data_IF_380233522488
#
_entry.id   IF_380233522488
#
_cell.length_a   1.000
_cell.length_b   1.000
_cell.length_c   1.000
_cell.angle_alpha   90.00
_cell.angle_beta   90.00
_cell.angle_gamma   90.00
#
_symmetry.space_group_name_H-M   'P 1'
#
loop_
_entity.id
_entity.type
_entity.pdbx_description
1 polymer ?
#
# COMPACT_ATOMS: atom_id res chain seq x y z
N UNK A 1 -79.62 -25.69 19.58
CA UNK A 1 -80.48 -27.09 19.94
C UNK A 1 -79.98 -28.28 21.03
N UNK A 2 -79.47 -28.11 21.82
CA UNK A 2 -79.73 -29.96 22.05
C UNK A 2 -78.26 -30.46 21.80
N UNK A 3 -77.35 -30.84 23.00
CA UNK A 3 -76.91 -32.37 23.50
C UNK A 3 -78.19 -33.17 24.03
N UNK A 4 -77.27 -35.03 23.85
CA UNK A 4 -76.17 -35.03 23.82
C UNK A 4 -76.35 -36.82 23.04
N UNK A 5 -75.78 -37.87 23.50
CA UNK A 5 -74.80 -38.60 24.58
C UNK A 5 -73.79 -39.57 24.33
N UNK A 6 -73.03 -40.30 25.08
CA UNK A 6 -72.71 -41.22 25.16
C UNK A 6 -71.75 -42.70 24.69
N UNK A 7 -70.63 -42.72 25.13
CA UNK A 7 -69.90 -43.61 25.79
C UNK A 7 -70.11 -45.00 25.37
N UNK A 8 -69.52 -46.26 24.88
CA UNK A 8 -68.54 -47.20 25.38
C UNK A 8 -67.45 -47.73 24.26
N UNK A 9 -66.74 -48.88 24.64
CA UNK A 9 -65.74 -49.31 25.99
C UNK A 9 -64.81 -50.23 25.23
N UNK A 10 -63.46 -49.94 25.94
CA UNK A 10 -63.16 -51.51 26.48
C UNK A 10 -61.36 -51.45 25.17
N UNK A 11 -60.01 -52.01 25.02
CA UNK A 11 -59.42 -52.54 26.28
C UNK A 11 -58.35 -52.55 26.95
N UNK A 12 -57.66 -52.25 28.23
CA UNK A 12 -56.57 -52.90 28.20
C UNK A 12 -55.39 -51.99 28.15
N UNK A 13 -54.76 -51.88 28.98
CA UNK A 13 -53.89 -52.77 30.46
C UNK A 13 -53.29 -51.74 31.41
N UNK A 14 -53.18 -52.23 32.78
CA UNK A 14 -52.21 -51.94 33.86
C UNK A 14 -51.57 -51.80 34.25
N UNK A 15 -51.34 -51.78 35.64
CA UNK A 15 -50.28 -52.42 36.83
C UNK A 15 -49.29 -50.80 35.99
N UNK A 16 -48.60 -50.19 37.45
CA UNK A 16 -48.85 -49.92 38.87
C UNK A 16 -47.88 -49.93 39.81
N UNK A 17 -47.66 -48.30 40.43
CA UNK A 17 -46.89 -47.82 41.52
C UNK A 17 -46.39 -49.27 42.48
N UNK A 18 -45.23 -48.93 43.29
CA UNK A 18 -45.10 -47.36 43.93
C UNK A 18 -43.80 -46.87 44.12
N UNK A 19 -43.52 -46.00 44.50
CA UNK A 19 -42.66 -45.06 45.53
C UNK A 19 -41.83 -45.82 46.29
N UNK A 20 -40.31 -45.32 46.42
CA UNK A 20 -39.26 -46.18 47.53
C UNK A 20 -38.51 -46.66 47.18
N UNK A 21 -37.32 -46.51 46.69
CA UNK A 21 -35.95 -46.24 46.81
C UNK A 21 -35.25 -45.42 45.55
N UNK A 22 -34.01 -44.75 46.40
CA UNK A 22 -32.81 -43.73 45.62
C UNK A 22 -33.66 -42.42 45.93
N UNK A 23 -33.24 -42.21 47.07
CA UNK A 23 -32.90 -40.58 47.68
C UNK A 23 -31.74 -40.80 47.96
N UNK A 24 -31.07 -41.45 48.31
CA UNK A 24 -29.90 -41.75 49.19
C UNK A 24 -28.67 -42.13 48.54
N UNK A 25 -28.16 -41.31 47.81
CA UNK A 25 -27.05 -41.59 46.30
C UNK A 25 -26.64 -40.70 45.66
N UNK A 26 -27.79 -39.40 46.44
CA UNK A 26 -27.17 -38.28 45.13
C UNK A 26 -26.02 -37.14 46.21
N UNK A 27 -26.09 -37.35 47.33
CA UNK A 27 -25.22 -36.21 48.08
C UNK A 27 -23.65 -36.77 48.51
N UNK A 28 -22.66 -37.60 47.48
CA UNK A 28 -21.59 -38.03 47.78
C UNK A 28 -20.82 -38.09 46.46
N UNK A 29 -21.29 -37.73 45.63
CA UNK A 29 -20.53 -37.62 44.34
C UNK A 29 -20.24 -36.35 43.87
N UNK A 30 -20.53 -34.95 44.73
CA UNK A 30 -21.09 -33.08 44.43
C UNK A 30 -19.69 -32.84 45.26
N UNK A 31 -18.81 -33.86 46.44
CA UNK A 31 -17.58 -33.22 46.89
C UNK A 31 -16.62 -33.54 46.75
N UNK A 32 -16.54 -34.46 46.10
CA UNK A 32 -14.80 -34.97 44.97
C UNK A 32 -14.50 -34.46 44.05
N UNK A 33 -15.46 -33.52 43.27
CA UNK A 33 -15.00 -33.11 42.07
C UNK A 33 -14.24 -31.74 42.41
N UNK A 34 -14.26 -31.04 42.91
CA UNK A 34 -14.19 -29.52 43.46
C UNK A 34 -12.99 -29.27 44.08
N UNK A 35 -12.32 -30.70 44.33
CA UNK A 35 -10.86 -30.66 45.65
C UNK A 35 -9.97 -31.42 44.03
N UNK A 36 -9.54 -31.07 43.14
CA UNK A 36 -8.26 -31.68 41.99
C UNK A 36 -8.68 -31.24 41.03
N UNK A 37 -8.55 -29.43 40.94
CA UNK A 37 -8.08 -28.45 40.21
C UNK A 37 -7.38 -27.22 40.86
N UNK A 38 -6.71 -27.54 41.83
CA UNK A 38 -6.03 -26.71 42.62
C UNK A 38 -4.74 -26.88 43.09
N UNK A 39 -3.93 -28.35 42.40
CA UNK A 39 -2.44 -29.06 42.46
C UNK A 39 -2.01 -29.01 41.79
N UNK A 40 -1.98 -28.02 40.59
CA UNK A 40 -0.92 -28.42 39.65
C UNK A 40 -0.06 -27.08 38.85
N UNK A 41 -0.47 -26.00 39.62
CA UNK A 41 0.40 -25.19 40.06
C UNK A 41 1.69 -25.37 40.70
N UNK A 42 2.96 -25.51 39.99
CA UNK A 42 4.29 -25.70 40.73
C UNK A 42 4.60 -27.34 40.98
N UNK A 43 5.09 -27.34 39.92
CA UNK A 43 6.17 -28.40 39.82
C UNK A 43 6.27 -29.07 38.45
N UNK A 44 6.74 -28.52 36.60
CA UNK A 44 7.62 -29.32 35.93
C UNK A 44 7.98 -28.00 35.46
N UNK A 45 9.00 -27.62 36.23
CA UNK A 45 10.37 -26.23 35.87
C UNK A 45 11.25 -27.49 35.65
N UNK A 46 11.69 -28.22 34.47
CA UNK A 46 12.54 -28.59 34.04
C UNK A 46 12.68 -30.17 32.87
N UNK A 47 12.74 -30.42 32.10
CA UNK A 47 13.21 -31.20 30.87
C UNK A 47 11.85 -31.15 30.22
N UNK A 48 12.20 -30.47 29.14
CA UNK A 48 12.21 -30.86 27.38
C UNK A 48 12.09 -29.71 26.44
N UNK A 49 13.54 -29.47 26.13
CA UNK A 49 13.51 -28.60 25.08
C UNK A 49 13.82 -29.80 23.78
N UNK A 50 12.79 -29.31 22.63
CA UNK A 50 12.85 -29.64 21.22
C UNK A 50 11.54 -28.81 20.99
N UNK A 51 11.18 -27.64 20.05
CA UNK A 51 11.15 -27.82 18.66
C UNK A 51 9.40 -27.50 18.67
N UNK A 52 8.89 -26.62 18.72
CA UNK A 52 7.63 -25.98 18.10
C UNK A 52 7.42 -25.46 17.23
N UNK A 53 6.79 -25.64 15.63
CA UNK A 53 6.91 -24.89 15.12
C UNK A 53 5.73 -24.12 15.33
N UNK A 54 5.99 -22.69 15.37
CA UNK A 54 4.79 -21.62 15.16
C UNK A 54 4.12 -21.48 13.90
N UNK A 55 3.31 -21.63 14.06
CA UNK A 55 2.18 -20.89 12.69
C UNK A 55 2.54 -19.75 12.34
N UNK A 56 2.30 -19.74 10.81
CA UNK A 56 2.61 -19.28 9.68
C UNK A 56 1.98 -18.06 9.79
N UNK A 57 1.06 -17.35 10.36
CA UNK A 57 0.22 -16.03 10.61
C UNK A 57 1.44 -15.50 12.04
N UNK A 58 1.78 -16.49 13.51
CA UNK A 58 2.67 -15.98 14.18
C UNK A 58 3.68 -15.11 13.37
N UNK A 59 4.75 -15.82 13.20
CA UNK A 59 5.86 -14.93 12.11
C UNK A 59 5.45 -13.77 11.72
N UNK A 60 4.57 -13.71 10.94
CA UNK A 60 3.94 -12.19 10.41
C UNK A 60 3.80 -11.63 11.79
N UNK A 61 3.03 -11.60 12.34
CA UNK A 61 3.17 -10.54 13.86
C UNK A 61 4.18 -10.39 14.61
N UNK A 62 4.90 -11.64 14.57
CA UNK A 62 5.88 -11.13 15.31
C UNK A 62 7.12 -10.53 14.31
N UNK A 63 7.01 -10.36 13.30
CA UNK A 63 7.86 -9.50 12.17
C UNK A 63 7.64 -7.97 12.30
N UNK A 64 6.17 -7.79 11.97
CA UNK A 64 5.58 -6.63 12.37
C UNK A 64 5.87 -5.98 13.95
N UNK A 65 5.61 -6.48 14.67
CA UNK A 65 5.95 -6.19 16.13
C UNK A 65 7.27 -5.48 16.15
N UNK A 66 8.22 -6.53 15.66
CA UNK A 66 9.68 -6.15 15.68
C UNK A 66 10.19 -4.57 15.01
N UNK A 67 9.52 -4.29 14.03
CA UNK A 67 9.72 -3.08 13.61
C UNK A 67 8.80 -1.95 13.68
N UNK A 68 7.66 -1.83 14.57
CA UNK A 68 6.68 -0.88 15.21
C UNK A 68 7.58 -0.97 16.40
N UNK A 69 8.32 -1.72 17.12
CA UNK A 69 9.11 -1.39 18.33
C UNK A 69 10.48 -1.15 18.40
N UNK A 70 11.12 -0.33 17.55
CA UNK A 70 12.42 0.42 17.88
C UNK A 70 12.39 1.47 18.60
N UNK A 71 12.50 1.50 19.84
CA UNK A 71 12.39 2.98 20.84
C UNK A 71 13.53 3.60 20.60
N UNK A 72 12.52 5.07 19.95
CA UNK A 72 12.98 6.55 20.56
C UNK A 72 13.75 6.58 21.44
N UNK A 73 15.11 7.02 21.64
CA UNK A 73 15.56 7.25 22.56
C UNK A 73 15.74 8.61 22.53
N UNK A 74 14.84 9.08 23.94
CA UNK A 74 14.69 10.30 24.42
C UNK A 74 15.84 11.07 25.07
N UNK A 75 15.83 12.08 24.64
CA UNK A 75 17.18 13.08 24.98
C UNK A 75 16.34 13.95 26.11
N UNK A 76 17.09 14.17 26.92
CA UNK A 76 15.68 15.55 28.41
C UNK A 76 16.00 16.50 27.97
N UNK A 77 14.84 16.89 28.55
CA UNK A 77 13.82 17.99 28.03
C UNK A 77 14.36 19.13 29.15
N UNK A 78 14.48 20.22 28.09
CA UNK A 78 14.84 21.46 28.53
C UNK A 78 13.43 22.37 29.48
N UNK A 79 13.69 23.09 30.40
CA UNK A 79 12.00 23.82 30.65
C UNK A 79 11.88 24.80 30.23
N UNK A 80 10.93 24.90 30.19
CA UNK A 80 9.51 25.75 29.52
C UNK A 80 9.89 26.84 29.98
N UNK A 81 10.00 28.00 29.32
CA UNK A 81 9.75 29.74 29.45
C UNK A 81 8.40 29.61 29.32
N UNK A 82 7.57 30.82 29.62
CA UNK A 82 6.03 30.76 29.71
C UNK A 82 6.27 32.30 28.72
N UNK A 83 5.43 32.67 27.76
CA UNK A 83 5.19 33.98 26.96
C UNK A 83 3.81 34.57 27.11
N UNK A 84 3.77 35.55 27.59
CA UNK A 84 2.20 36.33 27.76
C UNK A 84 1.50 36.63 26.91
N UNK A 85 0.04 36.62 27.74
CA UNK A 85 -1.38 36.74 27.95
C UNK A 85 -1.40 37.89 25.97
N UNK A 86 -2.75 37.22 25.68
CA UNK A 86 -3.60 37.85 24.95
C UNK A 86 -4.10 38.79 23.91
N UNK A 87 -4.45 38.91 23.06
CA UNK A 87 -5.38 39.77 22.30
C UNK A 87 -5.92 39.45 21.21
N UNK A 88 -7.60 39.76 20.24
CA UNK A 88 -8.45 39.11 21.14
C UNK A 88 -9.07 38.35 19.34
N UNK A 89 -9.58 37.09 19.32
CA UNK A 89 -10.47 36.49 18.27
C UNK A 89 -11.23 37.34 17.20
N UNK A 90 -10.80 37.03 15.95
CA UNK A 90 -11.65 37.30 15.04
C UNK A 90 -12.54 36.48 14.42
N UNK A 91 -13.97 36.08 14.79
CA UNK A 91 -15.06 35.30 14.22
C UNK A 91 -15.35 35.10 13.05
N UNK A 92 -14.38 33.99 12.49
CA UNK A 92 -15.23 33.44 10.80
C UNK A 92 -16.59 33.29 10.81
N UNK A 93 -17.61 33.25 9.78
CA UNK A 93 -19.12 33.31 9.92
C UNK A 93 -19.05 31.32 9.36
N UNK A 94 -19.91 31.22 10.62
CA UNK A 94 -21.06 29.43 10.59
C UNK A 94 -21.73 29.28 8.79
N UNK A 95 -20.99 28.28 8.18
CA UNK A 95 -21.22 28.20 6.82
C UNK A 95 -22.80 27.47 7.40
N UNK A 96 -23.51 28.30 6.41
CA UNK A 96 -25.35 27.54 6.70
C UNK A 96 -25.32 25.85 5.73
N UNK A 97 -25.51 24.91 6.33
CA UNK A 97 -26.56 23.69 6.20
C UNK A 97 -27.83 24.15 5.07
N UNK A 98 -27.35 23.44 3.53
CA UNK A 98 -28.43 23.58 3.14
C UNK A 98 -28.91 22.22 3.11
N UNK A 99 -29.78 21.80 3.63
CA UNK A 99 -30.63 20.49 3.77
C UNK A 99 -31.38 20.42 2.12
N UNK A 100 -31.18 19.71 1.25
CA UNK A 100 -31.44 19.09 0.41
C UNK A 100 -32.65 18.07 0.92
N UNK A 101 -34.03 18.04 0.80
CA UNK A 101 -34.78 17.32 0.73
C UNK A 101 -35.14 16.90 -0.40
N UNK A 102 -35.12 15.59 0.34
CA UNK A 102 -35.45 14.05 -0.73
C UNK A 102 -36.63 13.84 -0.73
N UNK A 103 -37.55 13.62 -1.71
CA UNK A 103 -38.91 13.37 -2.02
C UNK A 103 -38.73 11.41 -1.95
N UNK A 104 -39.89 10.94 -1.37
CA UNK A 104 -40.24 9.92 -1.35
C UNK A 104 -40.06 8.88 -2.82
N UNK A 105 -39.91 7.40 -2.47
CA UNK A 105 -39.93 6.38 -3.88
C UNK A 105 -41.37 5.73 -4.13
N UNK A 106 -40.91 5.89 -5.10
CA UNK A 106 -43.02 5.34 -6.00
C UNK A 106 -41.92 4.07 -6.45
N UNK A 107 -43.07 3.23 -5.49
CA UNK A 107 -43.31 1.73 -6.28
C UNK A 107 -43.72 1.54 -7.67
N UNK A 108 -43.12 0.97 -8.60
CA UNK A 108 -44.20 0.21 -9.52
C UNK A 108 -42.71 -1.10 -9.73
N UNK A 109 -43.19 -2.47 -9.87
CA UNK A 109 -43.28 -3.29 -10.72
C UNK A 109 -43.49 -3.49 -11.50
N UNK A 110 -43.11 -4.56 -12.46
CA UNK A 110 -43.07 -5.41 -13.61
C UNK A 110 -42.08 -6.65 -13.82
N UNK A 111 -42.35 -7.95 -14.28
CA UNK A 111 -41.77 -8.86 -14.45
C UNK A 111 -40.76 -9.42 -15.20
N UNK A 112 -40.03 -10.22 -14.97
CA UNK A 112 -38.92 -10.71 -15.76
C UNK A 112 -39.87 -11.07 -17.14
N UNK A 113 -38.17 -11.09 -17.77
CA UNK A 113 -38.32 -11.75 -19.07
C UNK A 113 -37.00 -12.82 -19.16
N UNK A 114 -37.09 -13.73 -19.22
CA UNK A 114 -36.29 -15.16 -19.39
C UNK A 114 -35.66 -14.90 -20.68
N UNK A 115 -34.17 -14.61 -21.15
CA UNK A 115 -33.82 -15.33 -22.55
C UNK A 115 -32.45 -15.69 -22.21
N UNK A 116 -31.95 -17.16 -22.50
CA UNK A 116 -31.51 -18.13 -22.90
C UNK A 116 -30.30 -17.64 -24.21
N UNK A 117 -29.43 -18.02 -24.41
CA UNK A 117 -29.09 -18.35 -25.76
C UNK A 117 -27.47 -18.09 -25.56
N UNK A 118 -26.78 -19.55 -25.51
CA UNK A 118 -25.48 -19.73 -26.41
C UNK A 118 -23.73 -19.45 -25.83
N UNK A 119 -23.71 -20.87 -25.74
CA UNK A 119 -21.55 -21.14 -25.98
C UNK A 119 -21.54 -20.50 -27.54
N UNK A 120 -20.12 -19.99 -27.21
CA UNK A 120 -19.36 -19.77 -28.60
C UNK A 120 -17.94 -19.34 -27.60
N UNK A 121 -16.57 -20.08 -28.11
CA UNK A 121 -15.43 -20.88 -27.16
C UNK A 121 -14.41 -20.12 -27.02
N UNK A 122 -13.81 -20.12 -26.21
CA UNK A 122 -11.95 -20.17 -26.09
C UNK A 122 -10.75 -19.90 -27.29
N UNK A 123 -10.24 -19.38 -27.59
CA UNK A 123 -8.94 -19.17 -28.25
C UNK A 123 -7.89 -19.42 -27.09
N UNK A 124 -6.84 -20.56 -27.49
CA UNK A 124 -5.26 -20.64 -27.19
C UNK A 124 -4.77 -21.58 -28.27
N UNK A 125 -3.72 -21.14 -28.12
CA UNK A 125 -2.64 -19.97 -28.13
C UNK A 125 -2.05 -19.34 -29.26
N UNK A 126 -1.66 -18.16 -29.57
CA UNK A 126 -0.90 -18.04 -31.00
C UNK A 126 0.72 -17.71 -29.82
N UNK A 127 2.06 -18.31 -30.58
CA UNK A 127 3.18 -17.97 -30.27
C UNK A 127 3.60 -16.82 -30.18
N UNK A 128 4.11 -16.33 -29.32
CA UNK A 128 5.04 -14.87 -29.80
C UNK A 128 6.41 -15.36 -30.40
N UNK A 129 6.66 -15.69 -31.41
CA UNK A 129 8.49 -15.76 -32.69
C UNK A 129 9.27 -14.57 -31.83
N UNK A 130 10.27 -15.22 -31.96
CA UNK A 130 11.86 -14.28 -31.32
C UNK A 130 11.81 -13.70 -32.36
N UNK A 131 12.11 -12.38 -32.11
CA UNK A 131 12.76 -11.36 -33.15
C UNK A 131 13.82 -10.45 -32.77
N UNK A 132 14.94 -10.41 -33.24
CA UNK A 132 16.36 -9.76 -32.64
C UNK A 132 16.37 -8.89 -32.72
N UNK A 133 17.18 -8.32 -31.33
CA UNK A 133 18.20 -6.93 -31.29
C UNK A 133 19.07 -6.14 -32.84
N UNK A 134 18.43 -5.21 -32.99
CA UNK A 134 19.15 -4.98 -34.57
C UNK A 134 20.32 -3.45 -33.31
N UNK A 135 21.12 -3.97 -34.29
CA UNK A 135 22.48 -2.85 -33.36
C UNK A 135 22.29 -0.97 -33.61
N UNK A 136 22.78 -0.75 -33.13
CA UNK A 136 22.74 1.14 -33.24
C UNK A 136 22.88 1.71 -35.05
N UNK A 137 22.15 2.59 -34.91
CA UNK A 137 22.89 3.33 -36.43
C UNK A 137 23.62 4.53 -35.82
N UNK A 138 25.32 4.23 -36.28
CA UNK A 138 26.06 5.19 -36.48
C UNK A 138 25.81 6.61 -37.20
N UNK A 139 26.23 8.08 -36.57
CA UNK A 139 25.96 9.11 -36.91
C UNK A 139 27.19 9.51 -38.26
N UNK A 140 26.54 10.39 -39.10
CA UNK A 140 27.44 10.88 -39.60
C UNK A 140 27.41 12.59 -39.96
N UNK A 141 27.99 13.62 -39.85
CA UNK A 141 28.62 14.54 -39.11
C UNK A 141 27.89 16.23 -39.95
N UNK A 142 28.28 16.70 -38.35
CA UNK A 142 28.25 18.81 -38.75
C UNK A 142 28.05 19.09 -40.56
N UNK A 143 27.33 19.99 -40.46
CA UNK A 143 27.41 21.49 -40.66
C UNK A 143 25.99 21.97 -40.99
N UNK A 144 25.78 23.70 -40.51
CA UNK A 144 25.59 24.57 -41.31
C UNK A 144 24.26 25.21 -39.68
N UNK A 145 24.81 26.76 -39.56
CA UNK A 145 24.34 27.76 -39.04
C UNK A 145 23.15 28.25 -39.73
N UNK A 146 22.15 28.57 -39.18
CA UNK A 146 21.79 29.85 -39.27
C UNK A 146 19.84 29.96 -38.83
N UNK A 147 19.60 31.28 -38.16
CA UNK A 147 18.89 31.60 -37.79
C UNK A 147 17.75 31.67 -36.75
N UNK A 148 18.64 32.55 -35.79
CA UNK A 148 17.54 32.85 -34.14
C UNK A 148 16.13 32.93 -34.46
N UNK A 149 15.60 32.12 -34.45
CA UNK A 149 13.65 32.88 -33.62
C UNK A 149 13.32 33.50 -32.60
N UNK A 150 13.11 34.05 -32.34
CA UNK A 150 12.99 34.96 -31.30
C UNK A 150 12.14 34.00 -29.85
N UNK A 151 11.75 33.56 -28.56
CA UNK A 151 11.48 33.30 -27.68
C UNK A 151 10.05 33.11 -27.64
N UNK A 152 9.56 32.32 -28.04
CA UNK A 152 7.91 32.25 -28.54
C UNK A 152 7.29 32.26 -26.57
N UNK A 153 6.30 33.41 -26.88
CA UNK A 153 5.62 33.52 -25.31
C UNK A 153 5.26 32.38 -24.60
N UNK A 154 5.33 32.34 -23.12
CA UNK A 154 4.99 30.86 -22.72
C UNK A 154 3.54 31.13 -22.82
N UNK A 155 2.92 30.08 -23.25
CA UNK A 155 1.68 29.34 -23.57
C UNK A 155 0.84 29.87 -21.91
N UNK A 156 -0.46 30.02 -21.97
CA UNK A 156 -1.16 30.30 -21.04
C UNK A 156 -1.31 29.21 -20.31
N UNK A 157 -1.16 29.34 -18.69
CA UNK A 157 -1.13 28.32 -17.82
C UNK A 157 -2.32 28.31 -17.95
N UNK A 158 -2.93 27.51 -18.72
CA UNK A 158 -4.18 26.73 -18.00
C UNK A 158 -5.15 26.99 -16.77
N UNK A 159 -5.60 27.63 -17.42
CA UNK A 159 -6.19 28.23 -15.70
C UNK A 159 -6.56 27.22 -14.62
N UNK A 160 -5.68 27.20 -13.58
CA UNK A 160 -5.98 26.12 -12.53
C UNK A 160 -7.58 25.96 -12.62
N UNK A 161 -8.18 24.90 -12.07
CA UNK A 161 -9.37 25.00 -12.02
C UNK A 161 -9.25 24.94 -10.34
N UNK A 162 -10.52 25.48 -9.72
CA UNK A 162 -10.18 25.98 -8.23
C UNK A 162 -10.41 24.36 -7.78
N UNK A 163 -10.01 23.82 -5.96
CA UNK A 163 -9.71 22.99 -5.61
C UNK A 163 -11.61 22.31 -5.54
N UNK A 164 -12.68 22.98 -5.81
CA UNK A 164 -13.81 22.97 -5.16
C UNK A 164 -14.52 22.35 -6.12
N UNK A 165 -13.92 22.71 -7.45
CA UNK A 165 -14.67 21.94 -8.77
C UNK A 165 -13.59 20.04 -9.01
N UNK A 166 -12.67 19.96 -8.22
CA UNK A 166 -12.06 19.03 -8.26
C UNK A 166 -11.78 17.80 -7.00
N UNK A 167 -12.15 18.56 -6.15
CA UNK A 167 -12.03 17.47 -4.65
C UNK A 167 -13.17 17.39 -3.93
N UNK A 168 -13.80 15.60 -3.76
CA UNK A 168 -15.18 15.60 -3.18
C UNK A 168 -14.47 14.76 -1.75
N UNK A 169 -15.32 14.74 -1.06
CA UNK A 169 -15.78 13.90 0.24
C UNK A 169 -16.48 12.37 0.19
N UNK A 170 -16.02 11.86 1.07
CA UNK A 170 -16.61 10.70 1.41
C UNK A 170 -16.28 9.81 2.82
N UNK A 171 -17.19 9.15 2.72
CA UNK A 171 -17.43 8.99 4.94
C UNK A 171 -17.62 7.48 4.50
N UNK A 172 -16.67 6.70 5.18
CA UNK A 172 -16.38 5.70 5.43
C UNK A 172 -15.99 4.91 4.34
N UNK A 173 -15.80 3.53 4.12
CA UNK A 173 -16.18 2.44 3.55
C UNK A 173 -16.88 2.11 2.74
N UNK A 174 -18.28 2.15 2.55
CA UNK A 174 -19.13 2.10 1.66
C UNK A 174 -19.54 2.86 0.87
N UNK A 175 -19.48 4.11 1.21
CA UNK A 175 -19.57 5.42 0.19
C UNK A 175 -18.40 5.36 -0.64
N UNK A 176 -16.88 5.06 -0.20
CA UNK A 176 -16.01 4.84 -0.73
C UNK A 176 -16.34 4.19 -2.18
N UNK A 177 -16.45 2.77 -2.25
CA UNK A 177 -17.01 1.88 -2.45
C UNK A 177 -17.93 2.31 -3.59
N UNK A 178 -18.99 2.94 -3.32
CA UNK A 178 -20.13 3.42 -3.65
C UNK A 178 -19.70 4.73 -5.14
N UNK A 179 -18.76 5.28 -4.63
CA UNK A 179 -18.18 6.24 -5.07
C UNK A 179 -17.20 5.45 -6.01
N UNK A 180 -16.41 5.04 -6.16
CA UNK A 180 -15.61 4.40 -6.89
C UNK A 180 -16.18 3.25 -8.35
N UNK A 181 -17.13 3.12 -7.59
CA UNK A 181 -18.15 1.96 -8.83
C UNK A 181 -18.80 3.03 -9.58
N UNK A 182 -19.25 4.23 -9.14
CA UNK A 182 -19.92 5.01 -9.94
C UNK A 182 -18.93 6.31 -10.91
N UNK A 183 -17.03 6.19 -10.55
CA UNK A 183 -15.76 6.84 -10.69
C UNK A 183 -16.39 6.54 -12.75
N UNK A 184 -16.20 8.03 -12.77
CA UNK A 184 -16.01 7.85 -14.65
C UNK A 184 -15.21 9.18 -14.49
N UNK A 185 -14.10 9.16 -15.35
CA UNK A 185 -13.31 10.05 -15.80
C UNK A 185 -13.92 11.93 -16.06
N UNK A 186 -14.12 12.67 -15.76
CA UNK A 186 -14.74 13.22 -16.35
C UNK A 186 -14.56 14.01 -17.51
N UNK A 187 -13.42 13.98 -18.23
CA UNK A 187 -12.45 14.78 -19.16
C UNK A 187 -11.22 13.69 -19.35
N UNK A 188 -10.51 13.46 -20.53
CA UNK A 188 -9.18 12.77 -21.25
C UNK A 188 -8.17 13.03 -20.17
N UNK A 189 -7.86 12.45 -19.56
CA UNK A 189 -6.02 12.22 -19.18
C UNK A 189 -6.28 13.00 -17.37
N UNK A 190 -7.90 12.89 -16.86
CA UNK A 190 -8.40 13.29 -15.77
C UNK A 190 -7.31 11.56 -14.69
N UNK A 191 -6.91 12.37 -13.71
CA UNK A 191 -6.19 10.97 -12.65
C UNK A 191 -6.77 11.53 -11.17
N UNK A 192 -7.23 10.20 -10.83
CA UNK A 192 -8.19 10.09 -9.24
C UNK A 192 -6.97 9.66 -8.58
N UNK A 193 -6.77 10.56 -7.13
CA UNK A 193 -6.23 10.23 -6.23
C UNK A 193 -7.08 10.16 -4.69
N UNK A 194 -6.89 9.17 -4.18
CA UNK A 194 -7.54 9.09 -3.03
C UNK A 194 -6.68 8.73 -1.74
N UNK A 195 -7.36 9.73 -0.84
CA UNK A 195 -7.11 9.98 0.19
C UNK A 195 -7.60 10.13 1.37
N UNK A 196 -6.86 9.16 1.98
CA UNK A 196 -7.50 8.38 3.74
C UNK A 196 -6.98 9.09 4.88
N UNK A 197 -7.67 9.47 5.54
CA UNK A 197 -7.16 10.52 6.87
C UNK A 197 -8.33 9.89 8.10
N UNK A 198 -8.13 10.99 9.33
CA UNK A 198 -8.50 10.06 10.11
C UNK A 198 -10.13 10.63 10.69
N UNK A 199 -11.00 10.27 11.11
CA UNK A 199 -12.12 10.53 11.33
C UNK A 199 -12.48 10.12 12.74
N UNK A 200 -13.87 10.15 13.01
CA UNK A 200 -14.84 9.38 14.49
C UNK A 200 -14.98 8.33 14.45
N UNK A 201 -15.72 7.83 14.65
CA UNK A 201 -16.44 6.00 15.04
C UNK A 201 -17.86 6.34 14.05
N UNK A 202 -18.35 7.35 13.81
CA UNK A 202 -19.45 7.74 12.86
C UNK A 202 -18.72 8.29 11.48
N UNK A 203 -17.44 8.18 10.91
CA UNK A 203 -16.71 8.59 10.02
C UNK A 203 -16.99 10.21 9.33
N UNK A 204 -16.86 11.20 10.87
CA UNK A 204 -17.56 12.36 10.51
C UNK A 204 -15.82 13.51 10.59
N UNK A 205 -15.63 14.23 10.24
CA UNK A 205 -14.38 14.61 10.57
C UNK A 205 -13.67 15.02 11.97
N UNK A 206 -12.68 14.42 11.84
CA UNK A 206 -11.93 14.35 13.22
C UNK A 206 -10.43 13.85 13.08
N UNK A 207 -9.88 14.64 13.13
CA UNK A 207 -8.06 14.47 13.02
C UNK A 207 -7.41 14.29 14.84
N UNK A 208 -7.58 12.79 14.70
CA UNK A 208 -7.31 12.27 16.47
C UNK A 208 -5.70 11.69 16.41
N UNK A 209 -5.17 11.88 14.95
CA UNK A 209 -3.55 12.28 15.23
C UNK A 209 -3.00 13.81 14.65
N UNK A 210 -1.87 14.12 15.44
CA UNK A 210 -1.03 15.26 14.79
C UNK A 210 -0.83 14.91 13.42
N UNK A 211 -0.41 13.85 12.82
CA UNK A 211 0.05 13.27 11.78
C UNK A 211 -1.13 13.24 10.25
N UNK A 212 -2.37 13.24 10.98
CA UNK A 212 -3.31 13.26 9.75
C UNK A 212 -3.88 14.81 9.62
N UNK A 213 -3.65 15.58 10.84
CA UNK A 213 -4.24 16.79 10.63
C UNK A 213 -3.15 17.67 10.10
N UNK A 214 -1.76 17.40 10.01
CA UNK A 214 -0.29 17.93 9.17
C UNK A 214 -0.48 17.11 7.97
N UNK A 215 -0.61 16.38 7.98
CA UNK A 215 -0.87 15.94 6.38
C UNK A 215 -2.01 15.95 5.42
N UNK A 216 -3.09 16.72 6.14
CA UNK A 216 -4.44 17.05 5.60
C UNK A 216 -4.17 18.28 5.14
N UNK A 217 -3.50 19.06 6.09
CA UNK A 217 -3.11 20.61 5.49
C UNK A 217 -2.50 20.61 4.21
N UNK A 218 -1.09 19.59 4.28
CA UNK A 218 -0.17 19.96 3.59
C UNK A 218 -0.59 18.93 1.51
N UNK A 219 -1.45 18.36 2.34
CA UNK A 219 -1.55 17.91 0.79
C UNK A 219 -2.43 18.19 0.36
N UNK A 220 -3.57 19.10 1.10
CA UNK A 220 -4.76 20.12 0.16
C UNK A 220 -3.68 21.20 -0.54
N UNK A 221 -2.52 21.85 0.09
CA UNK A 221 -2.20 22.62 -0.13
C UNK A 221 -1.28 22.66 -1.60
N UNK A 222 -0.60 21.37 -1.24
CA UNK A 222 0.28 20.81 -2.54
C UNK A 222 -0.78 20.53 -3.32
N UNK A 223 -2.14 20.16 -3.37
CA UNK A 223 -2.97 19.23 -4.27
C UNK A 223 -3.62 20.77 -5.05
N UNK A 224 -4.25 21.69 -4.10
CA UNK A 224 -4.34 22.76 -4.63
C UNK A 224 -3.60 23.43 -6.06
N UNK A 225 -1.82 23.29 -5.79
CA UNK A 225 -1.25 23.64 -7.17
C UNK A 225 -0.72 22.62 -8.04
N UNK A 226 -1.29 21.36 -7.61
CA UNK A 226 -1.48 20.57 -9.25
C UNK A 226 -2.24 20.82 -10.50
N UNK A 227 -1.77 20.25 -11.63
CA UNK A 227 -2.75 19.96 -12.56
C UNK A 227 -4.09 20.09 -12.59
N UNK A 228 -5.20 20.65 -13.08
CA UNK A 228 -6.24 20.97 -13.52
C UNK A 228 -7.12 19.28 -13.91
N UNK A 229 -6.35 18.38 -14.22
CA UNK A 229 -6.87 17.12 -14.18
C UNK A 229 -6.71 16.08 -13.30
N UNK A 230 -6.00 16.73 -12.17
CA UNK A 230 -5.71 15.73 -11.21
C UNK A 230 -7.10 15.90 -10.55
N UNK A 231 -7.74 15.32 -9.60
CA UNK A 231 -8.90 15.19 -8.80
C UNK A 231 -8.44 14.46 -7.17
N UNK A 232 -8.92 15.21 -6.86
CA UNK A 232 -8.69 14.29 -5.30
C UNK A 232 -10.22 14.25 -4.38
N UNK A 233 -10.02 13.28 -3.91
CA UNK A 233 -11.01 12.40 -3.13
C UNK A 233 -10.55 12.19 -1.42
N UNK A 234 -11.11 12.59 -0.69
CA UNK A 234 -10.70 12.75 0.98
C UNK A 234 -11.85 11.58 1.24
N UNK A 235 -11.40 10.53 2.02
CA UNK A 235 -11.83 9.60 2.51
C UNK A 235 -12.05 9.30 3.92
N UNK A 236 -12.71 10.06 5.03
CA UNK A 236 -12.83 9.78 6.20
C UNK A 236 -12.97 8.33 6.44
N UNK A 237 -11.84 7.48 7.13
CA UNK A 237 -11.20 6.24 7.20
C UNK A 237 -11.57 5.74 8.40
N UNK A 238 -12.15 6.27 9.68
CA UNK A 238 -12.15 5.51 10.97
C UNK A 238 -11.39 6.44 12.46
N UNK A 239 -12.33 5.89 13.28
CA UNK A 239 -11.43 6.68 14.58
C UNK A 239 -10.13 5.80 15.05
N UNK A 240 -9.15 6.62 16.06
CA UNK A 240 -8.05 5.88 16.55
C UNK A 240 -7.96 4.14 16.64
N UNK A 241 -9.57 3.48 17.67
CA UNK A 241 -9.98 2.38 17.88
C UNK A 241 -10.19 1.93 16.72
N UNK A 242 -10.88 2.41 15.39
CA UNK A 242 -11.00 1.52 13.89
C UNK A 242 -9.72 0.86 13.48
N UNK A 243 -8.72 2.02 13.48
CA UNK A 243 -7.34 1.65 13.27
C UNK A 243 -6.53 0.76 14.04
N UNK A 244 -6.93 0.45 15.36
CA UNK A 244 -6.07 -0.49 16.23
C UNK A 244 -6.22 -2.29 15.87
N UNK A 245 -7.34 -2.48 14.70
CA UNK A 245 -7.11 -3.67 14.21
C UNK A 245 -7.55 -4.12 13.10
N UNK A 246 -7.37 -5.13 12.19
CA UNK A 246 -7.73 -4.78 10.47
C UNK A 246 -9.39 -5.07 10.79
N UNK A 247 -9.49 -3.84 9.54
CA UNK A 247 -10.66 -3.24 9.25
C UNK A 247 -11.28 -3.55 7.43
N UNK A 248 -11.75 -3.16 7.16
CA UNK A 248 -12.63 -3.21 6.16
C UNK A 248 -11.76 -2.06 4.95
N UNK A 249 -11.05 -1.51 4.99
CA UNK A 249 -10.21 -0.61 4.21
C UNK A 249 -8.62 -1.56 4.32
N UNK A 250 -8.64 -2.24 5.43
CA UNK A 250 -7.26 -3.30 5.40
C UNK A 250 -7.35 -4.29 4.78
N UNK A 251 -8.43 -4.81 4.48
CA UNK A 251 -8.64 -6.04 4.41
C UNK A 251 -8.78 -5.97 2.69
N UNK A 252 -9.67 -4.83 2.84
CA UNK A 252 -9.99 -4.97 0.92
C UNK A 252 -8.73 -5.14 -0.09
N UNK A 253 -9.43 -6.21 -1.42
CA UNK A 253 -8.48 -6.87 -1.96
C UNK A 253 -7.30 -5.87 -3.04
N UNK A 254 -8.09 -4.52 -2.99
CA UNK A 254 -7.79 -3.45 -4.30
C UNK A 254 -6.91 -2.56 -3.54
N UNK A 255 -7.61 -1.74 -2.87
CA UNK A 255 -6.89 -0.90 -1.96
C UNK A 255 -5.83 -1.19 -0.72
N UNK A 256 -6.55 -1.88 0.38
CA UNK A 256 -5.53 -2.46 1.01
C UNK A 256 -4.26 -1.21 1.83
N UNK A 257 -5.27 -0.63 2.61
CA UNK A 257 -4.60 0.83 3.49
C UNK A 257 -4.47 -0.30 4.38
N UNK A 258 -3.00 -0.16 4.72
CA UNK A 258 -2.38 -0.20 5.85
C UNK A 258 -2.28 0.72 7.33
N UNK A 259 -2.49 2.13 7.24
CA UNK A 259 -2.51 3.35 8.30
C UNK A 259 -3.42 4.24 7.84
N UNK A 260 -3.69 5.21 8.51
CA UNK A 260 -4.05 6.73 7.66
C UNK A 260 -3.24 7.62 8.87
N UNK A 261 -2.95 8.70 7.87
CA UNK A 261 -2.82 9.41 6.67
C UNK A 261 -2.54 8.25 5.32
N UNK A 262 -3.07 8.24 4.51
CA UNK A 262 -2.74 7.75 3.11
C UNK A 262 -3.38 8.25 2.19
N UNK A 263 -2.43 8.42 0.91
CA UNK A 263 -2.78 8.44 0.04
C UNK A 263 -2.15 8.00 -1.35
N UNK A 264 -3.05 8.00 -2.46
CA UNK A 264 -2.54 7.00 -3.49
C UNK A 264 -3.39 7.35 -4.42
N UNK A 265 -2.98 6.79 -6.10
CA UNK A 265 -3.72 7.16 -7.52
C UNK A 265 -4.59 5.82 -7.43
N UNK A 266 -5.70 6.36 -7.88
CA UNK A 266 -6.52 5.26 -8.25
C UNK A 266 -6.89 5.11 -10.24
N UNK A 267 -6.25 4.12 -11.09
CA UNK A 267 -6.01 4.50 -12.24
C UNK A 267 -7.55 3.51 -13.09
N UNK A 268 -8.61 3.73 -12.40
CA UNK A 268 -9.85 3.17 -12.87
C UNK A 268 -9.83 2.36 -13.90
N UNK A 269 -9.03 0.93 -13.62
CA UNK A 269 -8.84 -0.33 -14.04
C UNK A 269 -8.69 -1.32 -12.72
N UNK A 270 -9.57 -2.48 -12.83
CA UNK A 270 -10.05 -3.18 -12.06
C UNK A 270 -9.42 -3.49 -10.75
N UNK A 271 -9.49 -2.21 -9.77
CA UNK A 271 -8.93 -2.14 -8.85
C UNK A 271 -7.32 -2.02 -8.47
N UNK A 272 -7.06 -1.08 -10.20
CA UNK A 272 -5.56 -0.91 -9.90
C UNK A 272 -4.85 0.35 -9.38
N UNK A 273 -4.08 0.47 -8.22
CA UNK A 273 -3.25 1.66 -7.57
C UNK A 273 -2.00 1.47 -7.53
N UNK A 274 -1.51 2.70 -7.57
CA UNK A 274 0.23 2.92 -7.72
C UNK A 274 0.06 4.19 -6.84
N UNK A 275 1.61 4.45 -6.25
CA UNK A 275 2.26 5.55 -5.35
C UNK A 275 1.57 5.80 -4.35
N UNK A 276 1.87 4.73 -3.14
CA UNK A 276 0.96 4.96 -2.12
C UNK A 276 2.15 5.34 -1.12
N UNK A 277 1.43 6.21 -0.87
CA UNK A 277 2.05 7.40 0.43
C UNK A 277 1.34 7.03 1.58
N UNK A 278 2.02 7.17 2.90
CA UNK A 278 1.70 6.91 4.13
C UNK A 278 2.16 7.50 5.43
N UNK A 279 1.53 8.33 6.21
CA UNK A 279 1.86 8.95 7.24
C UNK A 279 2.90 9.90 7.28
N UNK A 280 4.05 9.70 7.79
CA UNK A 280 4.87 11.35 7.39
C UNK A 280 5.59 11.39 6.32
N UNK A 281 5.20 10.13 5.09
CA UNK A 281 5.92 10.34 4.03
C UNK A 281 4.94 11.69 2.91
N UNK A 282 3.67 11.21 3.64
CA UNK A 282 2.53 12.82 3.24
C UNK A 282 2.91 14.21 3.49
N UNK A 283 4.08 14.42 4.29
CA UNK A 283 4.58 15.65 4.72
C UNK A 283 5.68 15.90 3.84
N UNK A 284 6.44 15.00 3.19
CA UNK A 284 7.37 15.26 1.95
C UNK A 284 7.11 16.43 1.12
N UNK A 285 7.07 17.20 0.84
CA UNK A 285 6.76 18.41 -0.30
C UNK A 285 7.46 17.90 -1.76
N UNK A 286 8.73 17.55 -2.10
CA UNK A 286 9.11 16.86 -3.44
C UNK A 286 8.46 15.45 -3.73
N UNK A 287 7.70 14.78 -2.57
CA UNK A 287 7.33 13.38 -3.17
C UNK A 287 5.67 13.71 -3.70
N UNK A 288 4.88 14.71 -2.61
CA UNK A 288 3.87 14.97 -3.03
C UNK A 288 3.74 15.52 -4.35
N UNK A 289 4.47 16.45 -4.53
CA UNK A 289 4.54 17.35 -5.89
C UNK A 289 5.11 16.14 -7.40
N UNK A 290 5.80 15.22 -6.60
CA UNK A 290 6.05 14.33 -8.00
C UNK A 290 5.00 13.27 -7.85
N UNK A 291 4.23 12.78 -6.96
CA UNK A 291 3.28 12.07 -7.27
C UNK A 291 1.86 13.21 -7.46
N UNK A 292 1.65 14.36 -7.86
CA UNK A 292 0.54 14.96 -8.12
C UNK A 292 1.06 15.41 -9.74
N UNK A 293 2.29 15.63 -10.06
CA UNK A 293 3.21 16.00 -11.47
C UNK A 293 2.88 17.13 -11.33
N UNK A 294 2.89 18.23 -10.44
CA UNK A 294 2.91 19.68 -9.96
C UNK A 294 4.08 20.46 -11.15
N UNK A 295 3.83 21.23 -11.62
CA UNK A 295 4.26 22.18 -12.48
C UNK A 295 4.13 23.96 -12.33
N UNK A 296 4.14 24.03 -10.84
CA UNK A 296 3.73 25.55 -11.01
C UNK A 296 5.11 26.28 -10.68
N UNK A 297 6.04 25.40 -9.83
CA UNK A 297 7.31 25.57 -9.77
C UNK A 297 8.45 24.61 -10.32
N UNK A 298 9.41 24.93 -11.15
CA UNK A 298 10.64 23.26 -10.81
C UNK A 298 10.54 22.66 -9.45
N UNK A 299 10.82 21.61 -9.76
CA UNK A 299 11.53 20.94 -9.13
C UNK A 299 12.83 20.95 -8.43
N UNK A 300 13.18 21.12 -6.94
CA UNK A 300 14.53 21.51 -6.43
C UNK A 300 15.62 20.49 -6.20
N UNK A 301 15.40 19.26 -6.67
CA UNK A 301 16.00 17.91 -7.66
C UNK A 301 16.17 17.63 -8.27
N UNK A 302 15.00 17.24 -9.15
CA UNK A 302 14.90 16.97 -10.26
C UNK A 302 15.02 18.12 -10.93
N UNK A 303 15.57 18.79 -11.62
CA UNK A 303 16.69 19.85 -11.92
C UNK A 303 16.94 19.43 -14.22
N UNK A 304 15.81 19.81 -14.66
CA UNK A 304 15.94 19.75 -16.14
C UNK A 304 17.17 20.05 -16.61
N UNK A 305 17.89 19.47 -16.27
CA UNK A 305 19.72 18.86 -16.77
C UNK A 305 19.39 17.88 -17.15
N UNK A 306 20.91 17.92 -18.20
CA UNK A 306 21.56 16.80 -19.05
C UNK A 306 21.26 15.17 -17.93
N UNK A 307 21.63 15.84 -16.84
CA UNK A 307 21.88 14.67 -15.97
C UNK A 307 20.78 13.81 -15.47
N UNK A 308 19.53 13.99 -15.42
CA UNK A 308 17.88 13.22 -15.36
C UNK A 308 17.98 12.58 -16.23
N UNK A 309 18.25 12.79 -17.47
CA UNK A 309 18.03 12.22 -19.09
C UNK A 309 19.14 10.90 -18.91
N UNK A 310 20.12 11.08 -18.25
CA UNK A 310 21.19 10.06 -18.45
C UNK A 310 21.21 8.57 -17.61
N UNK A 311 20.06 9.12 -16.67
CA UNK A 311 19.68 8.17 -15.64
C UNK A 311 18.43 7.10 -16.26
N UNK A 312 18.87 5.92 -15.99
CA UNK A 312 17.70 4.94 -16.22
C UNK A 312 17.13 3.96 -15.19
N UNK A 313 15.99 3.47 -15.59
CA UNK A 313 15.29 2.51 -14.38
C UNK A 313 15.01 1.34 -15.59
N UNK A 314 15.59 0.18 -15.55
CA UNK A 314 15.12 -0.96 -16.12
C UNK A 314 13.86 -1.80 -15.01
N UNK A 315 13.04 -2.19 -15.57
CA UNK A 315 12.44 -3.67 -15.16
C UNK A 315 12.64 -4.95 -15.43
N UNK A 316 12.74 -5.85 -14.52
CA UNK A 316 12.77 -7.13 -14.85
C UNK A 316 11.71 -7.65 -14.14
N UNK A 317 11.31 -9.00 -14.88
CA UNK A 317 10.04 -10.11 -13.77
C UNK A 317 10.37 -11.23 -13.35
N UNK A 318 11.91 -11.72 -13.89
CA UNK A 318 11.81 -12.81 -13.26
C UNK A 318 13.64 -12.86 -12.99
N UNK A 319 13.89 -14.49 -12.31
CA UNK A 319 14.85 -14.40 -12.06
C UNK A 319 16.41 -14.54 -13.38
N UNK A 320 15.83 -15.31 -14.39
CA UNK A 320 17.15 -15.23 -15.45
C UNK A 320 16.80 -14.31 -16.30
N UNK A 321 15.87 -12.99 -16.21
CA UNK A 321 15.99 -11.83 -16.84
C UNK A 321 17.09 -11.25 -15.66
N UNK A 322 17.19 -11.21 -14.57
CA UNK A 322 17.79 -10.31 -13.38
C UNK A 322 19.01 -11.03 -13.83
N UNK A 323 19.40 -11.99 -13.52
CA UNK A 323 20.68 -12.69 -14.00
C UNK A 323 21.28 -12.14 -15.58
N UNK A 324 20.60 -12.69 -16.70
CA UNK A 324 21.07 -11.87 -17.78
C UNK A 324 21.19 -10.70 -17.79
N UNK A 325 20.40 -10.14 -16.83
CA UNK A 325 21.09 -8.25 -17.14
C UNK A 325 22.20 -7.79 -16.35
N UNK A 326 22.66 -9.00 -15.02
CA UNK A 326 23.32 -8.83 -14.32
C UNK A 326 25.10 -8.92 -15.05
N UNK A 327 24.59 -10.04 -15.40
CA UNK A 327 26.00 -10.96 -16.55
C UNK A 327 25.96 -9.83 -18.10
N UNK A 328 25.09 -8.97 -18.72
CA UNK A 328 25.27 -8.39 -19.59
C UNK A 328 26.03 -7.47 -19.08
N UNK A 329 25.87 -7.05 -17.86
CA UNK A 329 26.21 -5.53 -17.24
C UNK A 329 27.66 -5.77 -17.08
N UNK A 330 28.16 -6.91 -16.47
CA UNK A 330 29.35 -7.21 -16.25
C UNK A 330 30.12 -7.33 -17.49
N UNK A 331 29.49 -7.98 -18.55
CA UNK A 331 30.34 -7.86 -19.77
C UNK A 331 30.68 -6.82 -20.27
N UNK A 332 30.02 -5.44 -20.05
CA UNK A 332 30.08 -4.25 -20.72
C UNK A 332 31.76 -3.28 -20.46
N UNK A 333 32.59 -2.77 -21.73
CA UNK A 333 33.69 -2.54 -21.46
C UNK A 333 33.80 -1.21 -20.81
N UNK A 334 34.64 -1.30 -19.85
CA UNK A 334 35.15 0.20 -18.94
C UNK A 334 35.02 1.56 -19.95
N UNK A 335 34.44 2.65 -19.22
CA UNK A 335 34.00 2.46 -17.94
C UNK A 335 32.50 2.51 -17.41
N UNK A 336 32.49 1.30 -16.29
CA UNK A 336 30.77 1.37 -16.04
C UNK A 336 30.59 2.44 -15.66
N UNK A 337 28.96 2.27 -15.87
CA UNK A 337 28.01 3.01 -15.10
C UNK A 337 27.51 2.34 -13.37
N UNK A 338 27.36 3.53 -12.48
CA UNK A 338 26.51 3.10 -11.17
C UNK A 338 25.33 1.97 -11.68
N UNK A 339 25.23 1.11 -11.29
CA UNK A 339 24.42 -0.39 -11.22
C UNK A 339 23.54 -0.44 -9.80
N UNK A 340 22.38 -0.29 -9.91
CA UNK A 340 21.51 -0.17 -8.54
C UNK A 340 20.70 -1.43 -8.80
N UNK A 341 20.31 -2.06 -7.50
CA UNK A 341 19.26 -3.15 -7.82
C UNK A 341 18.72 -2.89 -6.74
N UNK A 342 16.82 -2.73 -7.21
CA UNK A 342 15.62 -2.88 -6.24
C UNK A 342 14.91 -3.95 -6.58
N UNK A 343 15.37 -5.32 -5.23
CA UNK A 343 14.13 -6.09 -5.38
C UNK A 343 12.75 -5.82 -4.71
N UNK A 344 11.76 -6.04 -5.77
CA UNK A 344 10.21 -5.49 -5.21
C UNK A 344 9.46 -6.90 -5.44
N UNK A 345 7.90 -6.84 -4.84
CA UNK A 345 7.34 -7.79 -5.30
C UNK A 345 6.68 -7.61 -6.79
N UNK A 346 7.02 -9.21 -7.14
CA UNK A 346 5.89 -8.83 -8.80
C UNK A 346 4.44 -8.77 -8.34
N UNK A 347 3.66 -8.12 -9.29
CA UNK A 347 2.11 -7.40 -9.67
C UNK A 347 1.11 -8.72 -9.33
N UNK A 348 -0.12 -8.29 -8.73
CA UNK A 348 -1.18 -9.28 -8.80
C UNK A 348 -1.89 -9.13 -10.46
N UNK A 349 -2.13 -10.28 -10.75
CA UNK A 349 -2.57 -10.28 -12.40
C UNK A 349 -4.25 -9.78 -12.32
N UNK A 350 -4.83 -9.66 -10.89
CA UNK A 350 -5.95 -9.30 -10.96
C UNK A 350 -6.13 -7.53 -11.34
N UNK A 351 -5.63 -6.67 -10.51
CA UNK A 351 -5.41 -5.13 -10.36
C UNK A 351 -3.83 -4.62 -10.50
N UNK A 352 -2.67 -5.33 -11.14
CA UNK A 352 -1.60 -4.74 -11.03
C UNK A 352 -1.14 -4.09 -10.12
N UNK A 353 -2.09 -4.67 -8.78
CA UNK A 353 -0.87 -4.37 -7.65
C UNK A 353 -0.03 -5.07 -7.28
N UNK A 354 1.43 -4.62 -6.64
CA UNK A 354 2.59 -5.29 -5.34
C UNK A 354 1.93 -5.98 -4.59
N UNK A 355 2.19 -6.96 -4.81
CA UNK A 355 1.75 -8.06 -3.22
C UNK A 355 2.17 -7.51 -2.16
N UNK A 356 3.18 -6.74 -2.27
CA UNK A 356 3.82 -6.48 -0.52
C UNK A 356 3.26 -4.72 -0.79
N UNK A 357 2.79 -4.72 0.72
CA UNK A 357 2.49 -3.54 0.71
C UNK A 357 3.87 -2.90 1.17
N UNK A 358 5.52 -2.84 1.70
CA UNK A 358 6.39 -2.11 1.66
C UNK A 358 6.77 -1.77 0.64
N UNK A 359 6.81 -2.62 -0.42
CA UNK A 359 7.08 -2.23 -2.11
C UNK A 359 5.98 -1.31 -2.64
N UNK A 360 5.04 -1.40 -2.03
CA UNK A 360 4.13 0.13 -2.61
C UNK A 360 4.48 1.16 -1.83
N UNK A 361 4.63 1.23 -0.64
CA UNK A 361 5.09 2.59 0.09
C UNK A 361 6.61 2.95 -0.36
N UNK A 362 7.62 2.37 -0.66
CA UNK A 362 8.72 2.17 -1.29
C UNK A 362 9.09 3.10 -2.83
N UNK A 363 7.64 2.74 -3.58
CA UNK A 363 7.49 3.08 -5.04
C UNK A 363 8.12 4.49 -5.10
N UNK A 364 7.21 5.25 -5.27
CA UNK A 364 7.82 6.90 -5.32
C UNK A 364 8.59 7.34 -4.56
N UNK A 365 9.39 6.76 -3.45
CA UNK A 365 10.72 7.30 -2.67
C UNK A 365 11.71 6.85 -3.27
N UNK A 366 11.71 5.65 -3.67
CA UNK A 366 12.83 5.15 -4.68
C UNK A 366 12.85 5.55 -5.81
N UNK A 367 11.84 5.79 -6.83
CA UNK A 367 11.95 6.26 -8.44
C UNK A 367 12.59 7.93 -8.26
N UNK A 368 11.72 8.49 -7.19
CA UNK A 368 12.29 10.07 -6.85
C UNK A 368 13.30 10.04 -6.46
N UNK A 369 13.87 9.45 -5.51
CA UNK A 369 15.32 9.61 -4.63
C UNK A 369 16.27 9.34 -5.73
N UNK A 370 15.88 8.06 -6.56
CA UNK A 370 17.14 7.38 -8.09
C UNK A 370 17.26 8.54 -9.21
N UNK A 371 16.40 9.57 -9.56
CA UNK A 371 16.49 10.69 -10.56
C UNK A 371 16.86 11.72 -9.85
N UNK A 372 16.47 11.83 -8.38
CA UNK A 372 17.70 13.06 -7.63
C UNK A 372 18.88 12.77 -7.32
N UNK A 373 18.89 12.27 -6.91
CA UNK A 373 20.13 12.01 -6.18
C UNK A 373 21.15 10.48 -6.30
N UNK A 374 20.82 10.02 -7.71
CA UNK A 374 21.98 8.81 -8.40
C UNK A 374 22.63 9.51 -8.98
N UNK A 375 24.16 8.94 -9.57
CA UNK A 375 24.90 9.64 -10.02
C UNK A 375 24.72 9.65 -11.07
N UNK A 376 25.18 10.66 -12.22
CA UNK A 376 25.03 11.06 -13.28
C UNK A 376 25.32 9.14 -14.07
N UNK A 377 24.23 8.68 -14.95
CA UNK A 377 24.19 7.59 -15.90
C UNK A 377 24.05 6.50 -15.09
N UNK A 378 23.35 6.87 -14.02
CA UNK A 378 23.32 5.80 -13.14
C UNK A 378 21.98 4.74 -13.69
N UNK A 379 21.63 3.74 -13.48
CA UNK A 379 20.97 2.70 -13.42
C UNK A 379 20.78 1.94 -12.46
N UNK A 380 19.24 2.00 -12.52
CA UNK A 380 18.48 1.49 -11.16
C UNK A 380 17.69 -0.35 -11.79
N UNK A 381 18.23 -1.12 -11.90
CA UNK A 381 17.42 -2.89 -12.06
C UNK A 381 16.30 -2.16 -10.96
N UNK A 382 14.97 -2.46 -11.14
CA UNK A 382 14.20 -3.34 -10.70
C UNK A 382 13.64 -4.46 -10.97
N UNK A 383 13.97 -5.22 -9.77
CA UNK A 383 13.93 -6.85 -10.05
C UNK A 383 12.53 -7.02 -9.32
N UNK A 384 11.63 -7.83 -10.27
CA UNK A 384 10.11 -8.62 -9.68
C UNK A 384 10.11 -9.67 -9.33
N UNK A 385 10.33 -10.08 -7.88
CA UNK A 385 10.82 -11.33 -7.75
C UNK A 385 9.24 -12.64 -8.18
N UNK A 386 8.67 -13.05 -7.44
CA UNK A 386 7.89 -14.21 -7.84
C UNK A 386 6.21 -12.92 -7.73
N UNK A 387 5.42 -13.94 -8.58
CA UNK A 387 4.09 -13.05 -8.91
C UNK A 387 3.01 -12.80 -7.93
N UNK A 388 3.59 -13.72 -6.81
CA UNK A 388 2.70 -14.42 -5.51
C UNK A 388 3.19 -14.21 -4.89
N UNK A 389 2.32 -13.76 -3.15
CA UNK A 389 3.08 -13.95 -2.18
C UNK A 389 3.10 -15.69 -1.58
N UNK A 390 2.84 -16.14 -1.85
CA UNK A 390 2.57 -17.76 -1.83
C UNK A 390 4.16 -18.58 -2.54
N UNK A 391 4.03 -17.87 -3.66
CA UNK A 391 5.27 -19.09 -4.45
C UNK A 391 6.83 -17.83 -3.61
N UNK A 392 6.81 -16.86 -3.05
CA UNK A 392 7.87 -16.31 -2.31
C UNK A 392 8.09 -16.78 -0.88
N UNK A 393 7.17 -17.51 -0.53
CA UNK A 393 7.36 -17.76 1.07
C UNK A 393 7.57 -19.28 0.69
N UNK A 394 7.76 -19.89 -0.24
CA UNK A 394 8.29 -21.22 -1.01
C UNK A 394 9.67 -21.19 -1.63
N UNK A 395 10.30 -22.29 -1.53
CA UNK A 395 11.73 -22.09 -2.20
C UNK A 395 12.18 -21.55 -3.51
N UNK A 396 13.06 -20.73 -3.97
CA UNK A 396 12.33 -20.18 -5.14
C UNK A 396 14.15 -19.80 -5.48
N UNK A 397 14.71 -19.33 -6.54
CA UNK A 397 15.50 -18.97 -7.26
C UNK A 397 16.61 -17.77 -6.08
N UNK A 398 15.42 -16.98 -6.48
CA UNK A 398 16.16 -15.38 -5.48
C UNK A 398 16.26 -15.32 -4.13
N UNK A 399 15.80 -16.65 -3.38
CA UNK A 399 15.77 -17.07 -1.99
C UNK A 399 17.22 -17.83 -1.90
N UNK A 400 17.63 -18.70 -3.05
CA UNK A 400 18.17 -19.62 -2.72
C UNK A 400 19.65 -19.39 -3.40
N UNK A 401 19.54 -17.86 -4.12
CA UNK A 401 21.07 -17.30 -4.56
C UNK A 401 21.52 -16.74 -3.42
N UNK A 402 22.60 -17.33 -3.30
CA UNK A 402 23.81 -17.10 -2.13
C UNK A 402 24.91 -15.53 -2.06
N UNK A 403 24.99 -15.24 -4.37
CA UNK A 403 25.27 -13.83 -4.04
C UNK A 403 24.13 -12.40 -3.89
N UNK A 404 22.79 -13.10 -3.01
CA UNK A 404 22.02 -12.25 -2.97
C UNK A 404 22.41 -12.10 -1.09
N UNK A 405 22.52 -13.21 -0.52
CA UNK A 405 22.49 -13.69 0.72
C UNK A 405 21.20 -14.00 1.16
N UNK A 406 20.59 -13.95 2.35
CA UNK A 406 19.82 -14.37 2.63
C UNK A 406 18.15 -13.49 2.54
N UNK A 407 18.43 -13.43 0.92
CA UNK A 407 16.87 -12.45 0.66
C UNK A 407 15.33 -12.79 1.34
N UNK A 408 15.02 -12.35 2.29
CA UNK A 408 14.15 -13.12 3.27
C UNK A 408 12.41 -12.31 2.76
N UNK A 409 12.84 -11.02 2.29
CA UNK A 409 11.65 -9.94 2.04
C UNK A 409 12.66 -8.85 0.95
N UNK A 410 10.99 -8.17 0.78
CA UNK A 410 11.60 -7.01 -0.51
C UNK A 410 10.13 -6.27 0.18
N UNK A 411 10.73 -4.49 -0.10
CA UNK A 411 11.77 -4.73 -0.87
C UNK A 411 13.29 -4.60 -0.24
N UNK A 412 14.00 -4.91 -1.40
CA UNK A 412 15.66 -4.85 -0.64
C UNK A 412 16.23 -4.30 -2.05
N UNK A 413 17.68 -3.61 -1.37
CA UNK A 413 18.22 -3.00 -2.19
C UNK A 413 19.36 -3.21 -2.34
N UNK A 414 20.41 -3.41 -3.59
CA UNK A 414 21.74 -3.34 -3.48
C UNK A 414 22.71 -2.60 -4.33
N UNK A 415 23.59 -2.02 -4.13
CA UNK A 415 24.64 -1.25 -4.65
C UNK A 415 25.64 -2.69 -5.25
N UNK A 416 25.41 -2.56 -6.50
CA UNK A 416 26.54 -3.13 -7.28
C UNK A 416 27.96 -2.45 -7.13
N UNK A 417 29.11 -3.40 -6.67
CA UNK A 417 30.49 -3.00 -6.36
C UNK A 417 31.30 -3.90 -6.94
N UNK A 418 32.53 -2.79 -7.48
CA UNK A 418 33.63 -3.84 -7.94
C UNK A 418 34.82 -4.25 -7.06
N UNK A 419 35.09 -5.39 -6.38
CA UNK A 419 35.71 -5.63 -5.61
C UNK A 419 37.54 -5.57 -5.57
N UNK A 420 37.67 -5.59 -6.88
CA UNK A 420 39.14 -5.57 -7.44
C UNK A 420 38.84 -5.04 -9.48
N UNK A 421 39.85 -4.23 -9.47
CA UNK A 421 39.99 -3.89 -10.63
C UNK A 421 40.90 -4.74 -11.70
N UNK A 422 41.69 -5.62 -10.75
CA UNK A 422 42.56 -6.56 -11.40
C UNK A 422 41.93 -8.08 -11.90
N UNK A 423 41.28 -8.67 -10.98
CA UNK A 423 40.38 -9.36 -10.86
C UNK A 423 38.74 -9.57 -11.48
N UNK A 424 38.33 -8.12 -11.63
CA UNK A 424 37.24 -8.17 -12.52
C UNK A 424 36.09 -9.14 -11.24
N UNK A 425 36.35 -9.23 -9.93
CA UNK A 425 34.92 -9.38 -9.12
C UNK A 425 34.19 -8.77 -8.37
N UNK A 426 32.82 -8.84 -8.93
CA UNK A 426 31.48 -8.04 -8.61
C UNK A 426 31.38 -8.22 -6.81
N UNK A 427 30.46 -7.86 -6.36
CA UNK A 427 30.02 -7.97 -4.93
C UNK A 427 28.42 -7.19 -5.45
N UNK A 428 27.56 -7.93 -4.48
CA UNK A 428 26.23 -7.16 -4.14
C UNK A 428 26.16 -6.70 -2.88
N UNK A 429 26.46 -5.47 -2.50
CA UNK A 429 26.49 -4.77 -0.88
C UNK A 429 25.30 -4.42 -0.65
N UNK A 430 24.21 -5.22 0.52
CA UNK A 430 22.46 -5.35 0.63
C UNK A 430 22.71 -3.87 1.56
N UNK A 431 21.77 -2.65 1.25
CA UNK A 431 21.38 -2.29 2.03
C UNK A 431 20.65 -2.40 2.78
N UNK A 432 20.61 -2.14 4.55
CA UNK A 432 19.20 -2.75 5.04
C UNK A 432 18.58 -1.41 5.69
N UNK A 433 17.95 -0.78 5.02
CA UNK A 433 16.76 0.79 5.84
C UNK A 433 15.21 0.55 5.49
N UNK A 434 14.96 1.64 5.82
CA UNK A 434 13.23 1.99 5.02
C UNK A 434 13.20 2.36 4.03
N UNK A 435 12.79 2.03 3.30
CA UNK A 435 12.79 2.40 1.77
C UNK A 435 11.90 3.58 1.44
N UNK A 436 10.87 3.50 2.50
CA UNK A 436 9.51 4.73 2.22
C UNK A 436 9.87 5.92 3.20
N UNK A 437 11.24 6.38 3.30
CA UNK A 437 11.47 7.48 3.72
C UNK A 437 13.07 8.07 2.64
N UNK A 438 12.64 9.67 2.36
CA UNK A 438 13.40 10.12 1.19
C UNK A 438 14.65 10.58 1.75
N UNK A 439 15.15 10.82 2.92
CA UNK A 439 16.23 10.43 3.55
C UNK A 439 16.90 9.78 3.43
N UNK A 440 16.11 8.37 3.93
CA UNK A 440 17.01 7.52 3.47
C UNK A 440 17.65 6.89 2.24
N UNK A 441 16.85 6.86 1.15
CA UNK A 441 17.21 7.22 0.01
C UNK A 441 18.46 8.31 -0.32
N UNK A 442 18.17 9.11 -0.15
CA UNK A 442 19.16 10.12 -0.14
C UNK A 442 20.80 10.00 0.10
N UNK A 443 20.54 9.35 1.37
CA UNK A 443 21.94 8.75 1.93
C UNK A 443 22.27 7.72 1.36
N UNK A 444 21.65 6.74 0.66
CA UNK A 444 21.85 5.75 0.30
C UNK A 444 22.69 6.30 -1.40
N UNK A 445 22.35 7.14 -1.99
CA UNK A 445 22.97 7.46 -3.08
C UNK A 445 24.62 8.21 -3.10
N UNK A 446 24.33 8.91 -1.84
CA UNK A 446 25.42 9.26 -1.02
C UNK A 446 26.52 8.33 -0.94
N UNK A 447 26.30 7.81 -0.54
CA UNK A 447 27.10 6.10 0.12
C UNK A 447 27.92 5.78 -1.23
N UNK A 448 26.94 5.62 -2.05
CA UNK A 448 27.63 5.11 -3.44
C UNK A 448 28.13 6.19 -4.22
N UNK A 449 28.88 7.37 -4.00
CA UNK A 449 29.91 8.31 -4.81
C UNK A 449 31.17 7.71 -3.66
N UNK A 450 31.33 7.06 -3.01
CA UNK A 450 32.50 6.94 -2.18
C UNK A 450 33.45 5.94 -2.97
N UNK A 451 34.44 6.05 -3.41
CA UNK A 451 35.60 5.24 -3.97
C UNK A 451 35.73 3.50 -3.56
#
# INVERSE_FOLDING_TARGET
>A
MQRPPLRTRRAALGIGAPVLAIFALASVAFVMTVHNLSQSAGAIARANDVGSVASPEGQLRAAERRVEQAPLVNGPVAARVEPPSQAPVTTIPRATNHRIQTPPPTQESTKAAVVQVEDVPMPTPAASTKAPLQPDPVMPPTAAAETTTAPSSPKPLASVRPLEERHDVVYGFDDMNAYLDKYSPRHEGETLFLYFTCSDDAFRPLNWSDTCRDAMEHVYDVFSKSPSTNRLVTIYAGSEKFWQYKNAFYDDRDLRVKTVPCLMKWHNRRGETSGMMISETLLDDPLLRYLFKNTDRPDEHLHAGAFVGTKRIDTVDSYDAYNAALTAYQAQPEPHHPLFLLFVSGRLAENNRPWCPYCRFSEIPMEYGFYAFAPPGARLLRIEVTKTYQEWKTPNPFREDPSLGPLRGVPAFFIVRRRDRETGEWTLERVNERFDRIETVRALYHRSRLP
#
